data_IF_108246137755
#
_entry.id   IF_108246137755
#
_cell.length_a   1.000
_cell.length_b   1.000
_cell.length_c   1.000
_cell.angle_alpha   90.00
_cell.angle_beta   90.00
_cell.angle_gamma   90.00
#
_symmetry.space_group_name_H-M   'P 1'
#
loop_
_entity.id
_entity.type
_entity.pdbx_description
1 polymer ?
#
# COMPACT_ATOMS: atom_id res chain seq x y z
N UNK A 1 43.95 -62.80 15.16
CA UNK A 1 44.48 -64.12 14.41
C UNK A 1 44.15 -63.65 12.74
N UNK A 2 45.22 -64.27 12.11
CA UNK A 2 45.13 -64.10 10.57
C UNK A 2 44.71 -63.79 9.97
N UNK A 3 45.54 -63.12 8.99
CA UNK A 3 47.01 -62.95 8.10
C UNK A 3 46.04 -63.68 6.50
N UNK A 4 46.52 -62.48 5.34
CA UNK A 4 46.99 -62.59 4.44
C UNK A 4 46.35 -63.08 3.20
N UNK A 5 46.60 -62.68 1.82
CA UNK A 5 47.67 -62.32 0.96
C UNK A 5 47.12 -61.54 0.00
N UNK A 6 47.42 -60.45 -0.69
CA UNK A 6 48.52 -60.97 -1.38
C UNK A 6 48.18 -61.20 -2.70
N UNK A 7 48.26 -60.54 -3.85
CA UNK A 7 48.91 -61.44 -5.50
C UNK A 7 48.31 -60.16 -6.75
N UNK A 8 48.76 -59.61 -6.79
CA UNK A 8 49.98 -59.03 -7.85
C UNK A 8 49.62 -60.42 -9.36
N UNK A 9 49.23 -59.65 -10.76
CA UNK A 9 49.63 -59.88 -12.03
C UNK A 9 48.77 -59.12 -12.95
N UNK A 10 50.23 -58.05 -13.39
CA UNK A 10 50.60 -58.01 -14.73
C UNK A 10 49.63 -58.01 -15.95
N UNK A 11 49.92 -56.24 -16.29
CA UNK A 11 50.30 -56.17 -17.56
C UNK A 11 49.98 -56.39 -18.96
N UNK A 12 49.02 -55.94 -20.19
CA UNK A 12 49.39 -55.42 -21.16
C UNK A 12 48.45 -54.66 -21.93
N UNK A 13 49.84 -54.07 -22.60
CA UNK A 13 49.88 -53.05 -23.45
C UNK A 13 48.75 -53.42 -24.52
N UNK A 14 47.84 -52.50 -24.98
CA UNK A 14 48.05 -51.97 -26.73
C UNK A 14 46.80 -50.84 -26.75
N UNK A 15 46.84 -50.09 -27.76
CA UNK A 15 46.80 -49.59 -28.24
C UNK A 15 45.45 -48.44 -28.85
N UNK A 16 45.10 -47.65 -29.02
CA UNK A 16 45.14 -46.42 -29.59
C UNK A 16 43.52 -46.50 -29.76
N UNK A 17 43.11 -45.30 -29.38
CA UNK A 17 42.02 -44.63 -30.45
C UNK A 17 41.85 -43.13 -29.81
N UNK A 18 42.73 -42.06 -30.42
CA UNK A 18 41.95 -40.72 -30.25
C UNK A 18 40.69 -40.64 -30.91
N UNK A 19 39.10 -40.55 -30.05
CA UNK A 19 38.77 -39.80 -30.16
C UNK A 19 38.35 -38.52 -29.82
N UNK A 20 38.38 -37.59 -30.41
CA UNK A 20 38.33 -35.80 -30.23
C UNK A 20 36.75 -35.81 -29.89
N UNK A 21 36.52 -35.97 -28.64
CA UNK A 21 35.47 -35.41 -28.78
C UNK A 21 35.01 -33.96 -28.11
N UNK A 22 34.45 -33.16 -29.83
CA UNK A 22 34.43 -32.06 -29.26
C UNK A 22 33.22 -32.03 -28.46
N UNK A 23 33.75 -31.28 -27.33
CA UNK A 23 32.84 -30.79 -26.26
C UNK A 23 32.17 -29.44 -27.03
N UNK A 24 30.73 -29.18 -27.38
CA UNK A 24 29.96 -28.43 -27.66
C UNK A 24 30.13 -27.24 -26.68
N UNK A 25 30.41 -26.31 -26.20
CA UNK A 25 29.35 -25.45 -24.97
C UNK A 25 28.33 -25.49 -25.08
N UNK A 26 27.41 -26.53 -23.96
CA UNK A 26 26.30 -26.27 -24.33
C UNK A 26 26.03 -24.22 -23.59
N UNK A 27 25.55 -24.02 -24.80
CA UNK A 27 24.86 -22.87 -24.74
C UNK A 27 23.50 -23.26 -24.27
N UNK A 28 23.52 -22.53 -23.08
CA UNK A 28 22.69 -22.57 -22.17
C UNK A 28 21.39 -21.31 -23.23
N UNK A 29 20.50 -21.87 -23.83
CA UNK A 29 19.40 -21.35 -24.58
C UNK A 29 18.33 -21.09 -23.63
N UNK A 30 18.55 -20.00 -22.32
CA UNK A 30 17.24 -18.98 -21.89
C UNK A 30 16.23 -19.55 -22.63
N UNK A 31 15.38 -20.07 -22.27
CA UNK A 31 13.84 -20.22 -23.35
C UNK A 31 13.41 -18.92 -22.89
N UNK A 32 12.57 -18.32 -24.25
CA UNK A 32 12.08 -17.43 -24.43
C UNK A 32 11.37 -17.31 -23.19
N UNK A 33 10.46 -18.40 -22.89
CA UNK A 33 9.43 -18.48 -21.72
C UNK A 33 10.19 -18.23 -20.39
N UNK A 34 11.64 -18.77 -19.60
CA UNK A 34 12.05 -18.53 -19.17
C UNK A 34 12.89 -16.87 -18.56
N UNK A 35 12.87 -16.15 -19.71
CA UNK A 35 13.21 -14.81 -20.22
C UNK A 35 11.86 -13.95 -19.54
N UNK A 36 11.22 -14.12 -20.13
CA UNK A 36 9.60 -14.17 -20.21
C UNK A 36 9.21 -14.35 -18.81
N UNK A 37 9.30 -15.22 -18.11
CA UNK A 37 8.84 -15.64 -16.35
C UNK A 37 10.03 -14.41 -15.72
N UNK A 38 11.09 -14.26 -16.09
CA UNK A 38 11.99 -13.51 -15.00
C UNK A 38 11.39 -11.98 -15.37
N UNK A 39 11.04 -11.40 -16.54
CA UNK A 39 10.70 -10.14 -16.55
C UNK A 39 9.28 -10.02 -15.68
N UNK A 40 8.47 -11.01 -15.64
CA UNK A 40 7.18 -10.78 -15.21
C UNK A 40 7.39 -10.96 -13.72
N UNK A 41 7.99 -11.44 -13.33
CA UNK A 41 8.66 -11.78 -11.94
C UNK A 41 9.77 -10.16 -11.24
N UNK A 42 10.49 -9.42 -12.01
CA UNK A 42 11.02 -8.52 -11.38
C UNK A 42 10.13 -7.11 -11.84
N UNK A 43 9.04 -7.36 -13.03
CA UNK A 43 8.33 -5.98 -13.00
C UNK A 43 7.07 -6.04 -11.46
N UNK A 44 6.94 -7.64 -11.26
CA UNK A 44 5.80 -7.67 -9.59
C UNK A 44 6.78 -7.67 -8.62
N UNK A 45 8.06 -7.40 -8.45
CA UNK A 45 8.72 -6.98 -7.42
C UNK A 45 8.80 -5.73 -7.32
N UNK A 46 8.88 -4.86 -8.26
CA UNK A 46 8.74 -3.59 -8.64
C UNK A 46 7.00 -2.63 -8.49
N UNK A 47 6.07 -3.19 -8.76
CA UNK A 47 5.00 -3.23 -7.91
C UNK A 47 4.54 -3.51 -6.88
N UNK A 48 4.97 -4.12 -6.50
CA UNK A 48 4.96 -4.52 -5.36
C UNK A 48 5.66 -3.60 -4.12
N UNK A 49 7.27 -3.39 -4.46
CA UNK A 49 7.85 -2.34 -3.90
C UNK A 49 7.32 -1.14 -4.22
N UNK A 50 6.56 -0.42 -5.27
CA UNK A 50 5.62 0.87 -5.41
C UNK A 50 4.90 1.06 -4.23
N UNK A 51 3.87 -0.23 -4.36
CA UNK A 51 2.52 -0.35 -3.38
C UNK A 51 3.08 -0.12 -1.74
N UNK A 52 4.15 -0.99 -1.39
CA UNK A 52 4.67 -0.78 -0.32
C UNK A 52 4.99 0.76 0.10
N UNK A 53 6.02 1.82 -1.01
CA UNK A 53 6.18 2.74 -1.10
C UNK A 53 5.09 3.57 -0.84
N UNK A 54 3.83 3.96 -1.55
CA UNK A 54 2.79 4.34 -1.67
C UNK A 54 2.31 4.22 0.32
N UNK A 55 1.54 2.61 0.33
CA UNK A 55 1.17 2.98 1.68
C UNK A 55 2.16 3.45 3.44
N UNK A 56 3.53 3.30 3.00
CA UNK A 56 4.28 3.74 3.91
C UNK A 56 4.57 5.17 3.63
N UNK A 57 4.21 5.69 2.71
CA UNK A 57 4.40 7.22 2.25
C UNK A 57 2.70 8.07 3.08
N UNK A 58 1.95 7.01 3.38
CA UNK A 58 0.66 7.96 4.29
C UNK A 58 1.11 8.39 5.78
N UNK A 59 0.68 9.00 5.99
CA UNK A 59 1.38 9.65 7.58
C UNK A 59 1.13 8.32 8.57
N UNK A 60 2.06 8.36 9.21
CA UNK A 60 1.67 7.23 10.28
C UNK A 60 0.70 6.51 10.73
N UNK A 61 -0.17 6.43 11.26
CA UNK A 61 -2.05 6.28 11.07
C UNK A 61 -1.77 6.89 13.14
N UNK A 62 -0.67 6.45 13.45
CA UNK A 62 0.02 7.22 15.06
C UNK A 62 0.25 8.41 14.82
N UNK A 63 0.60 9.10 14.35
CA UNK A 63 0.96 10.29 14.07
C UNK A 63 -0.32 11.28 13.73
N UNK A 64 -0.97 10.74 12.97
CA UNK A 64 -1.89 11.05 12.41
C UNK A 64 -3.10 11.18 13.33
N UNK A 65 -3.31 10.33 14.06
CA UNK A 65 -4.27 10.45 15.34
C UNK A 65 -4.10 11.45 16.53
N UNK A 66 -2.15 11.08 16.68
CA UNK A 66 -2.26 12.32 17.28
C UNK A 66 -2.47 13.66 17.22
N UNK A 67 -2.09 13.94 16.21
CA UNK A 67 -1.93 14.85 15.21
C UNK A 67 -3.88 15.52 15.47
N UNK A 68 -4.57 14.91 14.96
CA UNK A 68 -5.99 14.93 15.12
C UNK A 68 -7.05 14.93 16.43
N UNK A 69 -6.00 14.08 17.64
CA UNK A 69 -6.41 14.59 18.79
C UNK A 69 -5.85 15.70 19.74
N UNK A 70 -4.38 16.03 19.34
CA UNK A 70 -3.87 17.53 19.67
C UNK A 70 -4.84 18.80 18.79
N UNK A 71 -5.13 18.46 17.78
CA UNK A 71 -6.01 19.45 17.03
C UNK A 71 -7.73 19.72 17.60
N UNK A 72 -7.71 18.92 18.48
CA UNK A 72 -9.65 18.69 19.33
C UNK A 72 -10.45 18.02 18.31
N UNK A 73 -9.99 17.17 17.06
CA UNK A 73 -10.25 16.73 16.53
C UNK A 73 -11.29 15.56 17.45
N UNK A 74 -12.82 15.33 16.96
CA UNK A 74 -13.46 14.26 17.47
C UNK A 74 -13.71 13.63 16.35
N UNK A 75 -14.29 12.21 17.33
CA UNK A 75 -14.87 10.84 16.19
C UNK A 75 -16.30 11.57 16.15
N UNK A 76 -16.33 11.14 14.35
CA UNK A 76 -17.74 11.87 14.20
C UNK A 76 -17.70 9.67 12.72
N UNK A 77 -19.20 9.62 13.24
CA UNK A 77 -18.97 7.94 12.73
C UNK A 77 -19.84 8.60 11.10
N UNK A 78 -20.33 9.59 11.41
CA UNK A 78 -21.03 10.36 9.98
C UNK A 78 -19.84 10.04 8.52
N UNK A 79 -18.92 10.61 9.05
CA UNK A 79 -17.88 10.64 8.35
C UNK A 79 -17.37 8.94 7.10
N UNK A 80 -17.80 8.03 7.36
CA UNK A 80 -17.07 6.38 7.19
C UNK A 80 -18.36 6.43 6.01
N UNK A 81 -17.93 5.22 5.51
CA UNK A 81 -18.88 4.48 4.50
C UNK A 81 -19.38 3.75 5.34
N UNK A 82 -20.90 3.90 5.58
CA UNK A 82 -22.07 3.03 5.86
C UNK A 82 -21.70 1.70 5.48
N UNK A 83 -21.85 0.28 6.65
CA UNK A 83 -21.94 -0.84 6.34
C UNK A 83 -22.97 -1.12 5.44
N UNK A 84 -24.22 -0.86 5.93
CA UNK A 84 -25.32 -0.70 4.68
C UNK A 84 -24.92 -1.03 3.74
N UNK A 85 -24.23 0.08 2.97
CA UNK A 85 -23.80 -0.23 1.37
C UNK A 85 -23.45 -1.23 0.81
N UNK A 86 -22.47 -2.10 1.68
CA UNK A 86 -22.09 -3.54 1.27
C UNK A 86 -23.15 -4.19 0.53
N UNK A 87 -24.37 -4.45 0.28
CA UNK A 87 -24.96 -5.06 -0.75
C UNK A 87 -25.34 -4.45 -2.49
N UNK A 88 -24.61 -3.15 -2.06
CA UNK A 88 -24.72 -2.05 -3.48
C UNK A 88 -23.30 -2.48 -4.61
N UNK A 89 -22.98 -3.38 -3.53
CA UNK A 89 -21.08 -3.28 -4.55
C UNK A 89 -21.07 -4.47 -5.17
N UNK A 90 -21.81 -4.59 -6.33
CA UNK A 90 -21.96 -5.82 -7.31
C UNK A 90 -21.04 -6.22 -8.16
N UNK A 91 -20.11 -5.15 -8.59
CA UNK A 91 -18.72 -5.69 -9.50
C UNK A 91 -17.40 -5.65 -8.60
N UNK A 92 -16.17 -6.22 -9.41
CA UNK A 92 -14.63 -6.73 -8.97
C UNK A 92 -14.09 -5.20 -8.05
N UNK A 93 -14.82 -4.22 -9.52
CA UNK A 93 -14.19 -2.80 -9.32
C UNK A 93 -14.81 -2.24 -7.68
N UNK A 94 -16.50 -1.79 -7.66
CA UNK A 94 -16.63 -1.65 -6.47
C UNK A 94 -16.22 -2.29 -5.29
N UNK A 95 -16.17 -3.43 -5.57
CA UNK A 95 -15.90 -4.67 -4.12
C UNK A 95 -14.60 -4.14 -3.86
N UNK A 96 -13.66 -4.03 -4.85
CA UNK A 96 -12.32 -3.59 -4.43
C UNK A 96 -11.61 -2.52 -4.25
N UNK A 97 -12.39 -1.01 -4.62
CA UNK A 97 -12.59 0.19 -4.18
C UNK A 97 -13.21 0.20 -2.40
N UNK A 98 -14.53 -0.38 -2.69
CA UNK A 98 -14.93 -0.34 -0.83
C UNK A 98 -14.18 -1.44 -0.02
N UNK A 99 -13.82 -2.50 -0.46
CA UNK A 99 -12.65 -2.75 0.61
C UNK A 99 -11.64 -1.91 1.09
N UNK A 100 -10.93 -1.22 -0.01
CA UNK A 100 -9.98 -0.08 0.42
C UNK A 100 -10.33 0.77 1.30
N UNK A 101 -11.35 0.99 1.21
CA UNK A 101 -12.73 2.32 1.79
C UNK A 101 -12.27 2.13 3.23
N UNK A 102 -13.25 0.81 3.19
CA UNK A 102 -13.35 0.09 4.96
C UNK A 102 -12.52 -0.01 5.37
N UNK A 103 -10.79 -0.33 4.86
CA UNK A 103 -10.06 -0.88 5.80
C UNK A 103 -9.30 0.91 5.87
N UNK A 104 -9.90 1.68 5.63
CA UNK A 104 -9.31 2.93 5.68
C UNK A 104 -10.10 3.57 7.26
N UNK A 105 -11.80 3.15 7.19
CA UNK A 105 -12.44 3.67 7.95
C UNK A 105 -12.08 2.62 9.15
N UNK A 106 -11.69 1.21 9.22
CA UNK A 106 -11.51 0.32 10.55
C UNK A 106 -10.30 0.97 11.25
N UNK A 107 -9.31 1.81 10.17
CA UNK A 107 -8.16 2.17 10.84
C UNK A 107 -8.79 3.56 11.44
N UNK A 108 -9.77 4.00 11.04
CA UNK A 108 -9.47 5.44 11.46
C UNK A 108 -10.63 5.60 12.80
N UNK A 109 -11.61 4.16 13.11
CA UNK A 109 -12.43 3.91 14.36
C UNK A 109 -11.31 3.12 15.41
N UNK A 110 -10.38 2.33 14.98
CA UNK A 110 -9.66 2.29 15.66
C UNK A 110 -8.82 3.50 16.52
N UNK A 111 -8.03 4.26 15.71
CA UNK A 111 -7.34 5.16 16.22
C UNK A 111 -8.02 6.29 17.45
N UNK A 112 -9.85 6.31 17.23
CA UNK A 112 -10.64 6.69 18.41
C UNK A 112 -10.59 5.60 19.63
N UNK A 113 -10.15 4.38 19.45
CA UNK A 113 -10.82 3.45 20.21
C UNK A 113 -12.02 3.03 20.01
N UNK A 114 -12.80 2.99 19.31
CA UNK A 114 -14.46 3.09 18.74
C UNK A 114 -14.43 1.54 18.75
N UNK A 115 -13.87 0.37 19.96
CA UNK A 115 -13.97 -1.16 19.53
C UNK A 115 -15.14 -1.85 18.81
N UNK A 116 -16.96 -1.44 19.18
CA UNK A 116 -17.80 -1.28 18.50
C UNK A 116 -17.63 -1.16 17.26
N UNK A 117 -17.45 -0.13 16.60
CA UNK A 117 -17.48 0.65 15.12
C UNK A 117 -16.25 -0.71 14.60
N UNK A 118 -14.98 -0.48 15.61
CA UNK A 118 -14.29 -1.76 15.00
C UNK A 118 -14.25 -3.15 14.10
N UNK A 119 -15.46 -3.52 15.34
CA UNK A 119 -15.71 -4.59 15.27
C UNK A 119 -16.94 -5.45 13.20
N UNK A 120 -17.59 -4.00 13.42
CA UNK A 120 -18.59 -3.51 12.25
C UNK A 120 -17.76 -3.41 10.70
N UNK A 121 -16.45 -2.76 11.07
CA UNK A 121 -15.46 -2.14 10.45
C UNK A 121 -14.72 -3.34 9.46
N UNK A 122 -14.20 -3.69 10.51
CA UNK A 122 -13.76 -5.33 10.16
C UNK A 122 -14.54 -6.62 9.65
N UNK A 123 -15.63 -6.67 10.13
CA UNK A 123 -16.69 -7.78 9.54
C UNK A 123 -16.98 -6.92 8.09
N UNK A 124 -16.74 -5.56 7.62
CA UNK A 124 -17.36 -5.10 6.16
C UNK A 124 -16.02 -6.00 5.13
N UNK A 125 -15.20 -5.57 6.26
CA UNK A 125 -13.61 -5.66 5.15
C UNK A 125 -13.70 -6.90 4.82
N UNK A 126 -13.60 -8.09 5.96
CA UNK A 126 -14.01 -9.52 5.55
C UNK A 126 -14.92 -10.14 4.54
N UNK A 127 -16.00 -9.82 4.41
CA UNK A 127 -16.65 -9.80 3.71
C UNK A 127 -16.47 -9.08 2.54
N UNK A 128 -16.30 -8.01 2.27
CA UNK A 128 -15.47 -7.80 0.42
C UNK A 128 -14.52 -8.40 0.09
N UNK A 129 -13.35 -9.27 0.97
CA UNK A 129 -12.70 -9.85 0.72
C UNK A 129 -12.41 -11.11 0.46
N UNK A 130 -13.75 -11.78 0.88
CA UNK A 130 -14.46 -13.13 0.69
C UNK A 130 -14.43 -12.62 -0.40
N UNK A 131 -15.72 -12.05 -0.61
CA UNK A 131 -16.47 -11.62 -2.32
C UNK A 131 -15.62 -11.42 -3.07
N UNK A 132 -14.29 -10.87 -3.23
CA UNK A 132 -13.02 -10.72 -4.14
C UNK A 132 -12.14 -12.52 -4.34
N UNK A 133 -12.34 -13.13 -3.08
CA UNK A 133 -11.91 -14.29 -3.08
C UNK A 133 -10.19 -14.22 -2.67
N UNK A 134 -9.98 -12.67 -1.78
CA UNK A 134 -8.76 -12.64 -1.44
C UNK A 134 -8.86 -13.12 0.04
N UNK A 135 -9.79 -13.78 0.69
CA UNK A 135 -10.03 -14.38 1.75
C UNK A 135 -8.96 -15.28 2.63
N UNK A 136 -8.52 -16.59 1.51
CA UNK A 136 -8.00 -17.20 1.59
C UNK A 136 -6.25 -17.10 1.57
N UNK A 137 -6.41 -15.69 1.00
CA UNK A 137 -4.84 -15.16 1.23
C UNK A 137 -4.54 -14.27 2.53
N UNK A 138 -5.59 -14.20 3.33
CA UNK A 138 -5.07 -13.62 4.39
C UNK A 138 -5.38 -15.29 5.51
N UNK A 139 -4.59 -15.03 5.71
CA UNK A 139 -4.44 -16.45 6.80
C UNK A 139 -5.46 -15.92 8.18
N UNK A 140 -6.19 -17.13 7.91
CA UNK A 140 -7.46 -16.77 9.28
C UNK A 140 -6.60 -16.26 10.70
N UNK A 141 -5.33 -16.98 10.77
CA UNK A 141 -4.33 -16.14 12.21
C UNK A 141 -4.61 -14.54 11.82
N UNK A 142 -4.61 -13.79 10.93
CA UNK A 142 -4.34 -12.75 10.79
C UNK A 142 -6.13 -11.88 11.43
N UNK A 143 -6.87 -12.34 10.99
CA UNK A 143 -8.22 -12.55 11.32
C UNK A 143 -8.59 -12.65 12.73
N UNK A 144 -8.06 -13.99 13.23
CA UNK A 144 -8.38 -13.87 14.90
C UNK A 144 -7.28 -13.14 15.61
N UNK A 145 -6.09 -12.54 15.18
CA UNK A 145 -4.71 -10.89 15.84
C UNK A 145 -5.83 -10.51 15.69
N UNK A 146 -6.61 -9.56 14.56
CA UNK A 146 -7.63 -8.48 14.93
C UNK A 146 -8.24 -8.39 15.53
N UNK A 147 -9.33 -9.61 15.56
CA UNK A 147 -10.51 -9.79 16.82
C UNK A 147 -9.70 -9.64 18.40
N UNK A 148 -9.07 -10.34 18.27
CA UNK A 148 -8.12 -10.17 19.81
C UNK A 148 -7.41 -8.98 20.37
N UNK A 149 -6.99 -7.85 19.60
CA UNK A 149 -6.76 -7.30 19.49
C UNK A 149 -7.23 -6.04 19.48
N UNK A 150 -8.56 -5.85 19.23
CA UNK A 150 -9.97 -4.92 18.85
C UNK A 150 -9.44 -3.62 19.67
N UNK A 151 -8.98 -4.13 20.53
CA UNK A 151 -9.06 -2.41 21.79
C UNK A 151 -7.91 -2.59 21.54
N UNK A 152 -6.78 -2.82 21.09
CA UNK A 152 -5.37 -2.42 20.97
C UNK A 152 -5.05 -1.52 19.83
N UNK A 153 -5.29 -0.44 19.70
CA UNK A 153 -4.96 0.42 18.29
C UNK A 153 -3.59 0.08 17.56
N UNK A 154 -2.32 -0.11 18.10
CA UNK A 154 -1.35 -0.15 17.24
C UNK A 154 -1.12 -1.63 17.18
N UNK A 155 -1.17 -2.70 17.68
CA UNK A 155 -1.22 -4.00 17.22
C UNK A 155 -2.49 -4.11 16.21
N UNK A 156 -3.40 -3.15 16.21
CA UNK A 156 -4.34 -3.50 15.23
C UNK A 156 -3.97 -2.67 14.19
N UNK A 157 -3.40 -1.85 13.80
CA UNK A 157 -2.72 -1.12 12.76
C UNK A 157 -2.11 -2.00 12.33
N UNK A 158 -0.88 -2.08 12.94
CA UNK A 158 0.36 -3.57 12.55
C UNK A 158 -0.15 -5.08 12.20
N UNK A 159 -1.30 -5.23 12.36
CA UNK A 159 -1.93 -6.39 11.61
C UNK A 159 -2.46 -5.72 10.69
N UNK A 160 -3.44 -4.75 10.27
CA UNK A 160 -3.90 -4.14 9.05
C UNK A 160 -2.66 -4.05 7.78
N UNK A 161 -1.44 -3.22 8.44
CA UNK A 161 -0.31 -3.50 7.63
C UNK A 161 0.32 -4.89 7.08
N UNK A 162 0.39 -5.91 7.64
CA UNK A 162 1.07 -7.03 7.33
C UNK A 162 -0.13 -7.77 6.65
N UNK A 163 -1.78 -7.80 6.87
CA UNK A 163 -2.57 -8.07 6.04
C UNK A 163 -2.90 -7.53 4.67
N UNK A 164 -2.37 -6.19 4.85
CA UNK A 164 -2.65 -5.89 3.05
C UNK A 164 -1.46 -6.09 2.63
N UNK A 165 -0.10 -6.13 3.09
CA UNK A 165 1.10 -6.57 2.83
C UNK A 165 1.32 -8.16 1.92
N UNK A 166 0.41 -9.08 2.59
CA UNK A 166 0.69 -10.56 2.48
C UNK A 166 -0.64 -10.33 1.18
N UNK A 167 -1.90 -9.94 1.56
CA UNK A 167 -2.52 -9.99 0.51
C UNK A 167 -2.10 -9.31 -1.36
N UNK A 168 -1.62 -8.24 -1.37
CA UNK A 168 -0.87 -7.99 -2.13
C UNK A 168 0.31 -8.41 -2.71
N UNK A 169 0.72 -9.73 -1.84
CA UNK A 169 1.63 -10.88 -2.39
C UNK A 169 0.83 -12.08 -3.15
N UNK A 170 -0.35 -12.16 -2.41
CA UNK A 170 -1.20 -13.37 -2.95
C UNK A 170 -1.59 -13.12 -4.44
N UNK A 171 -2.24 -11.73 -4.20
CA UNK A 171 -2.96 -11.12 -5.45
C UNK A 171 -2.03 -11.46 -6.58
N UNK A 172 -0.40 -10.76 -6.41
CA UNK A 172 0.48 -11.39 -7.58
C UNK A 172 0.36 -12.56 -7.95
N UNK A 173 0.97 -13.51 -6.66
CA UNK A 173 1.15 -14.54 -7.12
C UNK A 173 -0.30 -15.29 -8.04
N UNK A 174 -1.74 -14.79 -8.13
CA UNK A 174 -2.60 -14.69 -9.05
C UNK A 174 -3.11 -14.02 -10.38
N UNK A 175 -2.09 -13.80 -10.27
CA UNK A 175 -2.25 -12.66 -11.46
C UNK A 175 -3.07 -11.82 -11.66
N UNK A 176 -3.60 -11.19 -10.67
CA UNK A 176 -4.75 -10.54 -10.46
C UNK A 176 -3.89 -8.44 -9.34
N UNK A 177 -2.59 -8.36 -9.97
CA UNK A 177 -2.34 -7.52 -9.22
C UNK A 177 -2.70 -6.11 -9.25
N UNK A 178 -3.77 -6.05 -10.42
CA UNK A 178 -4.13 -4.61 -10.75
C UNK A 178 -5.31 -4.24 -9.38
N UNK A 179 -5.79 -5.91 -9.28
CA UNK A 179 -6.87 -5.58 -7.89
C UNK A 179 -5.87 -5.00 -6.41
N UNK A 180 -4.75 -5.57 -6.18
CA UNK A 180 -4.45 -4.90 -5.01
C UNK A 180 -3.88 -3.00 -5.01
N UNK A 181 -4.28 -2.34 -6.40
CA UNK A 181 -4.08 -1.23 -6.61
C UNK A 181 -5.57 -0.79 -6.64
N UNK A 182 -6.40 -0.96 -7.22
CA UNK A 182 -7.45 -0.93 -6.79
C UNK A 182 -7.94 -0.44 -5.41
N UNK A 183 -7.80 -1.67 -4.63
CA UNK A 183 -7.93 -1.53 -3.13
C UNK A 183 -6.96 -0.55 -2.36
N UNK A 184 -5.69 -0.10 -2.99
CA UNK A 184 -4.92 0.83 -2.52
C UNK A 184 -5.78 2.29 -2.51
N UNK A 185 -6.16 2.37 -3.80
CA UNK A 185 -6.43 3.45 -4.43
C UNK A 185 -8.03 4.03 -3.36
N UNK A 186 -9.10 2.98 -3.54
CA UNK A 186 -9.82 3.25 -2.33
C UNK A 186 -9.39 3.56 -1.11
N UNK A 187 -8.41 2.48 -0.39
CA UNK A 187 -8.19 3.15 0.78
C UNK A 187 -7.33 4.88 1.14
N UNK A 188 -6.88 5.06 -0.45
CA UNK A 188 -6.05 6.46 -0.48
C UNK A 188 -6.95 7.35 -0.60
N UNK A 189 -8.19 7.31 -1.33
CA UNK A 189 -8.91 8.75 -1.14
C UNK A 189 -10.31 8.93 -0.41
N UNK A 190 -10.67 7.39 0.47
CA UNK A 190 -11.00 7.30 1.89
C UNK A 190 -10.13 7.98 3.08
N UNK A 191 -8.88 7.76 3.05
CA UNK A 191 -7.86 8.41 3.87
C UNK A 191 -8.46 10.27 3.70
N UNK A 192 -7.52 10.64 2.45
CA UNK A 192 -7.67 11.74 2.16
C UNK A 192 -9.02 12.37 2.60
N UNK A 193 -10.29 12.04 2.36
CA UNK A 193 -11.23 12.30 2.63
C UNK A 193 -11.86 12.83 4.11
N UNK A 194 -11.34 11.56 4.79
CA UNK A 194 -11.39 12.16 5.68
C UNK A 194 -10.76 13.14 6.69
N UNK A 195 -9.38 12.78 6.43
CA UNK A 195 -8.12 13.99 6.67
C UNK A 195 -9.22 15.72 6.01
N UNK A 196 -9.80 15.56 4.97
CA UNK A 196 -10.12 16.89 4.31
C UNK A 196 -11.61 17.06 5.38
N UNK A 197 -12.15 16.39 5.68
CA UNK A 197 -13.70 16.58 6.52
C UNK A 197 -13.08 17.21 8.25
N UNK A 198 -11.79 16.48 8.47
CA UNK A 198 -12.23 16.77 9.97
C UNK A 198 -11.02 18.03 9.74
N UNK A 199 -10.28 18.60 9.05
CA UNK A 199 -9.30 19.67 8.70
C UNK A 199 -10.53 20.99 8.27
N UNK A 200 -11.55 20.60 7.64
CA UNK A 200 -12.66 21.48 7.47
C UNK A 200 -13.55 22.26 8.95
N UNK A 201 -13.31 21.26 9.54
CA UNK A 201 -14.61 20.65 11.27
C UNK A 201 -13.51 21.77 12.56
N UNK A 202 -11.97 21.46 12.37
CA UNK A 202 -11.21 21.89 13.33
C UNK A 202 -10.83 23.04 13.16
N UNK A 203 -10.60 24.34 14.07
CA UNK A 203 -10.33 25.37 14.21
C UNK A 203 -8.65 25.17 14.62
N UNK A 204 -7.71 26.03 13.91
CA UNK A 204 -6.31 26.01 13.92
C UNK A 204 -6.31 25.14 13.46
N UNK A 205 -6.13 25.06 11.77
CA UNK A 205 -6.04 23.35 11.82
C UNK A 205 -4.55 23.50 10.77
N UNK A 206 -3.92 24.40 10.77
CA UNK A 206 -2.46 24.46 9.79
C UNK A 206 -2.07 23.35 9.55
N UNK A 207 -1.72 22.43 10.82
CA UNK A 207 -0.83 21.40 10.43
C UNK A 207 -1.26 20.66 10.05
N UNK A 208 -3.22 20.27 10.41
CA UNK A 208 -3.60 19.31 9.48
C UNK A 208 -4.21 19.34 7.84
N UNK A 209 -4.14 20.84 7.48
CA UNK A 209 -3.74 21.54 6.07
C UNK A 209 -2.52 20.98 5.52
N UNK A 210 -1.26 21.13 5.76
CA UNK A 210 0.33 20.72 5.74
C UNK A 210 0.41 19.24 5.91
N UNK A 211 -0.68 18.32 6.58
CA UNK A 211 -0.57 17.12 6.25
C UNK A 211 -1.31 16.40 4.85
N UNK A 212 -2.58 17.49 4.78
CA UNK A 212 -3.42 16.95 3.10
C UNK A 212 -2.74 17.51 2.31
N UNK A 213 -1.60 18.69 2.02
CA UNK A 213 -0.74 18.61 1.50
C UNK A 213 -0.02 17.53 0.83
N UNK A 214 1.29 17.42 1.72
CA UNK A 214 2.06 16.11 1.57
C UNK A 214 1.14 14.47 1.07
N UNK A 215 0.27 15.00 0.93
CA UNK A 215 -0.56 13.75 -0.22
C UNK A 215 -0.29 13.92 -1.36
N UNK A 216 -0.11 14.98 -1.59
CA UNK A 216 0.76 14.53 -3.24
C UNK A 216 2.08 13.79 -3.90
N UNK A 217 2.56 13.40 -2.64
CA UNK A 217 3.82 12.92 -3.05
C UNK A 217 2.88 11.14 -2.83
N UNK A 218 2.34 11.11 -2.05
CA UNK A 218 2.03 9.38 -2.47
C UNK A 218 0.65 9.51 -3.37
N UNK A 219 0.21 10.42 -3.72
CA UNK A 219 -0.87 10.79 -4.90
C UNK A 219 0.24 10.66 -6.15
N UNK A 220 1.33 10.88 -6.48
CA UNK A 220 2.30 10.46 -7.31
C UNK A 220 2.80 9.23 -7.58
N UNK A 221 2.86 8.56 -6.73
CA UNK A 221 3.56 7.46 -6.35
C UNK A 221 2.35 6.51 -7.07
N UNK A 222 1.15 6.92 -6.50
CA UNK A 222 -0.41 5.78 -6.51
C UNK A 222 -0.32 5.80 -7.97
N UNK A 223 -0.69 6.95 -8.30
CA UNK A 223 -0.70 7.21 -9.92
C UNK A 223 0.12 6.66 -10.67
N UNK A 224 1.38 6.81 -10.24
CA UNK A 224 2.49 5.46 -10.97
C UNK A 224 2.32 4.04 -10.92
N UNK A 225 1.78 3.85 -10.11
CA UNK A 225 1.23 2.56 -9.91
C UNK A 225 0.27 2.11 -10.73
N UNK A 226 -0.65 3.25 -10.66
CA UNK A 226 -1.93 3.06 -11.18
C UNK A 226 -1.87 2.70 -12.74
N UNK A 227 -0.50 3.79 -13.42
CA UNK A 227 -0.42 3.77 -15.03
C UNK A 227 0.03 2.48 -15.47
N UNK A 228 0.43 1.64 -14.73
CA UNK A 228 1.31 0.55 -15.32
C UNK A 228 0.01 -0.34 -15.64
N UNK A 229 -0.63 -0.14 -15.02
CA UNK A 229 -2.33 -1.12 -15.63
C UNK A 229 -3.13 0.03 -16.27
N UNK A 230 -3.06 0.96 -16.75
CA UNK A 230 -3.71 1.72 -17.47
C UNK A 230 -4.85 1.26 -18.78
N UNK A 231 -4.54 -0.24 -18.90
CA UNK A 231 -5.17 -0.93 -20.48
C UNK A 231 -6.23 -1.23 -19.75
N UNK A 232 -6.47 -1.65 -18.10
CA UNK A 232 -7.84 -1.68 -17.74
C UNK A 232 -8.80 -0.71 -17.57
N UNK A 233 -9.67 -0.86 -18.05
CA UNK A 233 -10.91 0.38 -18.38
C UNK A 233 -11.08 0.46 -16.95
N UNK A 234 -11.36 -0.25 -15.70
CA UNK A 234 -11.84 0.05 -14.32
C UNK A 234 -10.79 1.32 -13.76
N UNK A 235 -9.13 1.03 -14.26
CA UNK A 235 -8.23 1.73 -13.85
C UNK A 235 -8.05 2.49 -14.17
N UNK A 236 -8.65 3.03 -15.61
CA UNK A 236 -8.85 4.04 -16.13
C UNK A 236 -9.45 5.30 -15.87
N UNK A 237 -10.49 5.34 -15.10
CA UNK A 237 -11.72 5.89 -14.46
C UNK A 237 -11.01 6.16 -13.01
N UNK A 238 -10.33 5.15 -12.86
CA UNK A 238 -9.45 5.79 -10.99
C UNK A 238 -8.13 7.13 -11.30
N UNK A 239 -7.85 6.79 -12.81
CA UNK A 239 -6.70 7.29 -12.90
C UNK A 239 -7.24 9.00 -13.65
N UNK A 240 -8.16 9.10 -14.12
CA UNK A 240 -8.85 10.09 -14.48
C UNK A 240 -9.45 11.40 -13.30
N UNK A 241 -9.86 10.04 -12.32
CA UNK A 241 -10.56 11.35 -10.96
C UNK A 241 -9.39 11.45 -10.73
N UNK A 242 -8.29 10.76 -9.95
CA UNK A 242 -7.14 10.80 -9.43
C UNK A 242 -6.59 12.03 -10.21
N UNK A 243 -6.18 12.06 -10.90
CA UNK A 243 -5.50 13.15 -12.12
C UNK A 243 -6.29 14.87 -11.93
N UNK A 244 -7.65 14.68 -11.63
CA UNK A 244 -8.46 15.48 -11.48
C UNK A 244 -7.76 16.38 -10.19
N UNK A 245 -7.29 15.61 -9.01
CA UNK A 245 -6.85 15.87 -7.69
C UNK A 245 -5.29 16.48 -8.10
N UNK A 246 -4.83 15.13 -8.60
CA UNK A 246 -3.54 16.01 -8.74
C UNK A 246 -2.99 17.69 -9.34
N UNK A 247 -4.41 17.84 -10.13
CA UNK A 247 -4.64 19.31 -10.69
C UNK A 247 -4.78 20.52 -9.98
N UNK A 248 -5.13 20.00 -9.24
CA UNK A 248 -5.15 21.08 -7.57
C UNK A 248 -3.67 21.14 -7.47
N UNK A 249 -3.28 19.83 -6.50
CA UNK A 249 -2.17 19.62 -6.21
C UNK A 249 -0.48 20.51 -6.48
N UNK A 250 -1.30 20.53 -7.91
CA UNK A 250 0.23 20.62 -9.04
C UNK A 250 0.17 22.58 -8.97
N UNK A 251 -1.08 23.09 -8.71
CA UNK A 251 -1.18 24.29 -8.70
C UNK A 251 -0.23 25.25 -7.17
N UNK A 252 -0.12 24.22 -6.17
CA UNK A 252 0.09 24.25 -4.82
C UNK A 252 1.68 24.87 -5.29
N UNK A 253 2.28 26.24 -5.13
CA UNK A 253 3.54 26.82 -4.95
C UNK A 253 4.37 26.13 -3.27
N UNK A 254 5.09 25.18 -3.73
CA UNK A 254 5.58 24.57 -2.49
C UNK A 254 7.46 24.90 -2.47
N UNK A 255 7.96 25.83 -1.56
CA UNK A 255 9.09 25.87 -1.45
C UNK A 255 9.54 25.69 -0.20
N UNK A 256 10.54 24.94 -0.12
CA UNK A 256 11.42 24.07 0.48
C UNK A 256 13.16 25.08 0.60
N UNK A 257 13.32 25.24 1.90
CA UNK A 257 14.47 26.16 2.45
C UNK A 257 15.73 25.20 2.31
N UNK A 258 16.70 25.70 1.79
CA UNK A 258 17.91 24.70 2.27
C UNK A 258 17.99 23.93 3.49
N UNK A 259 18.79 23.08 3.49
CA UNK A 259 18.90 22.05 5.02
C UNK A 259 19.58 22.85 5.59
N UNK A 260 19.13 23.32 7.18
CA UNK A 260 20.63 24.04 8.20
C UNK A 260 20.53 23.26 9.37
N UNK A 261 21.26 22.91 9.86
CA UNK A 261 21.85 22.36 10.62
C UNK A 261 21.94 22.96 11.97
N UNK A 262 21.56 22.79 12.82
CA UNK A 262 21.23 23.78 13.92
C UNK A 262 21.43 22.16 14.96
N UNK A 263 22.70 22.54 16.02
CA UNK A 263 23.30 22.27 17.15
C UNK A 263 22.90 22.48 18.32
N UNK A 264 21.83 21.97 19.48
CA UNK A 264 21.99 22.33 20.54
C UNK A 264 22.83 22.02 21.09
N UNK A 265 23.31 23.18 22.00
CA UNK A 265 24.56 23.21 22.81
C UNK A 265 24.35 22.28 24.36
N UNK A 266 23.12 21.73 24.51
CA UNK A 266 23.00 20.99 25.90
C UNK A 266 23.43 19.55 25.62
N UNK A 267 22.61 19.18 24.51
CA UNK A 267 22.94 17.59 24.03
C UNK A 267 23.87 17.78 23.37
N UNK A 268 24.80 17.80 22.28
CA UNK A 268 25.64 17.74 21.68
C UNK A 268 25.11 17.35 20.31
N UNK A 269 23.71 17.24 20.27
CA UNK A 269 23.35 16.60 18.95
C UNK A 269 22.68 17.94 17.94
N UNK A 270 23.34 17.57 17.07
CA UNK A 270 22.85 18.15 15.68
C UNK A 270 21.23 17.18 14.93
N UNK A 271 21.13 18.56 14.50
CA UNK A 271 19.80 18.33 13.93
C UNK A 271 19.31 19.27 12.44
N UNK A 272 19.19 18.65 11.41
CA UNK A 272 18.98 19.24 10.11
C UNK A 272 17.35 19.37 10.04
N UNK A 273 17.53 20.61 9.68
CA UNK A 273 16.26 21.40 9.90
C UNK A 273 15.94 21.46 8.08
N UNK A 274 14.95 21.38 7.52
CA UNK A 274 14.74 22.69 6.80
C UNK A 274 13.08 22.84 6.55
N UNK A 275 12.96 24.02 6.05
CA UNK A 275 11.38 24.57 6.06
C UNK A 275 10.70 24.24 4.63
N UNK A 276 9.41 23.74 5.10
CA UNK A 276 8.63 23.78 3.46
C UNK A 276 7.55 24.99 3.63
N UNK A 277 7.55 25.66 2.76
CA UNK A 277 6.67 26.33 2.90
C UNK A 277 5.77 26.12 1.87
N UNK A 278 4.33 26.14 1.95
CA UNK A 278 3.46 25.94 0.90
C UNK A 278 2.22 26.93 0.61
N UNK A 279 1.96 27.63 -0.36
CA UNK A 279 1.15 28.44 -0.39
C UNK A 279 -0.36 27.86 -0.88
N UNK A 280 -0.84 27.36 0.38
CA UNK A 280 -2.21 26.58 -0.31
C UNK A 280 -3.35 27.33 0.33
N UNK A 281 -4.42 28.25 -0.30
CA UNK A 281 -5.34 28.86 -0.06
C UNK A 281 -6.25 28.29 0.68
N UNK A 282 -7.02 28.96 1.47
CA UNK A 282 -8.61 28.27 1.99
C UNK A 282 -9.33 28.10 0.63
N UNK A 283 -9.27 28.39 -0.62
CA UNK A 283 -10.36 28.26 -1.76
C UNK A 283 -9.85 26.95 -2.37
N UNK A 284 -8.55 26.65 -2.54
CA UNK A 284 -8.01 25.17 -3.27
C UNK A 284 -8.47 24.57 -2.06
N UNK A 285 -7.75 24.58 -0.78
CA UNK A 285 -8.15 23.58 0.55
C UNK A 285 -10.07 23.28 0.13
N UNK A 286 -10.95 23.91 0.26
CA UNK A 286 -12.68 23.54 0.03
C UNK A 286 -12.59 23.00 -1.49
N UNK A 287 -12.08 23.72 -2.76
CA UNK A 287 -11.94 23.05 -4.27
C UNK A 287 -11.40 21.36 -3.71
N UNK A 288 -10.17 21.15 -3.13
CA UNK A 288 -9.93 20.07 -3.12
C UNK A 288 -10.32 19.04 -2.17
N UNK A 289 -11.01 19.17 -1.28
CA UNK A 289 -11.81 19.03 0.05
C UNK A 289 -13.76 18.55 -0.94
N UNK A 290 -13.97 19.26 -1.48
CA UNK A 290 -15.49 19.05 -2.97
C UNK A 290 -14.88 17.80 -3.69
N UNK A 291 -14.17 18.31 -4.43
CA UNK A 291 -13.61 17.41 -5.35
C UNK A 291 -13.07 15.66 -4.51
N UNK A 292 -12.60 15.38 -3.78
CA UNK A 292 -12.26 14.44 -2.86
C UNK A 292 -13.86 13.83 -2.01
N UNK A 293 -15.05 14.50 -2.12
CA UNK A 293 -15.50 14.11 -1.43
C UNK A 293 -16.75 13.42 -2.93
N UNK A 294 -16.59 14.19 -3.68
CA UNK A 294 -17.75 14.02 -4.71
C UNK A 294 -17.15 12.41 -5.62
N UNK A 295 -15.38 12.40 -5.47
CA UNK A 295 -15.16 10.78 -6.22
C UNK A 295 -15.70 9.86 -5.21
N UNK A 296 -15.20 9.94 -3.62
CA UNK A 296 -15.18 9.34 -2.79
C UNK A 296 -16.71 8.69 -2.96
N UNK A 297 -17.72 9.59 -2.84
CA UNK A 297 -19.27 9.59 -2.88
C UNK A 297 -19.22 8.65 -4.17
N UNK A 298 -18.86 9.17 -5.39
CA UNK A 298 -19.17 8.30 -6.45
C UNK A 298 -18.84 6.26 -6.47
N UNK A 299 -17.61 6.69 -5.40
CA UNK A 299 -17.21 4.97 -5.14
C UNK A 299 -17.74 4.41 -4.50
N UNK A 300 -18.79 4.82 -3.54
CA UNK A 300 -19.92 4.22 -2.70
C UNK A 300 -20.99 4.33 -2.60
N UNK A 301 -21.42 4.37 -3.67
CA UNK A 301 -22.72 4.57 -4.36
C UNK A 301 -23.44 3.11 -4.61
#
# INVERSE_FOLDING_TARGET
MYKTKLQLGILTLLFGSFLFSCSNPEQSTTTEDEIANEVVDQQLEEDFNQAKQVFYSLPSPIETAMLMKRAGAKYDENLLNSITNIPNYNTTLNKALNLGIYSADLSFVSMFDQSQASIKYLSATKRLADDLGILNAVDQSYIKRMENNINSRDSLMEIISETFMNSNSFLKENKRPELAAIVLAGGWVEGLYIATQITKNTSDNQELKDRVIDQRLSLTTLLALLDKYKNDDNIKIIIDDFKKIQEIYDNIDVSTSGITAVVDEKTNVTTLESKTTSVFTDDDFIKLSNLVSDIRNNYTK
#
